data_IF_046115431712
#
_entry.id   IF_046115431712
#
_cell.length_a   1.000
_cell.length_b   1.000
_cell.length_c   1.000
_cell.angle_alpha   90.00
_cell.angle_beta   90.00
_cell.angle_gamma   90.00
#
_symmetry.space_group_name_H-M   'P 1'
#
loop_
_entity.id
_entity.type
_entity.pdbx_description
1 polymer ?
#
# COMPACT_ATOMS: atom_id res chain seq x y z
N UNK A 1 7.31 28.92 20.48
CA UNK A 1 7.05 27.35 21.13
C UNK A 1 6.31 26.58 19.25
N UNK A 2 7.67 26.47 18.45
CA UNK A 2 7.42 25.37 17.07
C UNK A 2 6.26 24.07 17.20
N UNK A 3 5.13 24.17 16.61
CA UNK A 3 4.40 23.10 16.32
C UNK A 3 4.96 21.79 16.07
N UNK A 4 5.47 20.57 16.83
CA UNK A 4 5.55 19.54 16.56
C UNK A 4 5.02 19.22 14.61
N UNK A 5 5.58 18.95 13.60
CA UNK A 5 5.15 18.04 12.33
C UNK A 5 4.01 17.40 12.40
N UNK A 6 2.94 17.49 12.45
CA UNK A 6 1.77 16.33 12.19
C UNK A 6 2.24 14.98 12.00
N UNK A 7 3.02 15.10 10.24
CA UNK A 7 3.19 13.94 9.57
C UNK A 7 4.22 14.48 8.60
N UNK A 8 5.12 13.01 8.41
CA UNK A 8 6.43 13.34 7.66
C UNK A 8 5.81 12.87 6.62
N UNK A 9 7.22 13.16 5.90
CA UNK A 9 7.41 12.98 4.03
C UNK A 9 7.98 11.82 3.94
N UNK A 10 7.84 11.19 2.75
CA UNK A 10 8.22 9.90 2.28
C UNK A 10 8.24 10.49 0.97
N UNK A 11 9.45 10.02 -0.02
CA UNK A 11 10.03 10.08 -1.44
C UNK A 11 10.94 9.13 -2.03
N UNK A 12 10.72 7.97 -2.50
CA UNK A 12 11.78 7.33 -3.42
C UNK A 12 11.50 7.76 -4.71
N UNK A 13 11.99 7.42 -5.81
CA UNK A 13 11.80 7.54 -7.11
C UNK A 13 10.87 8.62 -7.46
N UNK A 14 10.09 7.99 -7.77
CA UNK A 14 8.51 8.95 -8.40
C UNK A 14 7.19 9.00 -7.23
N UNK A 15 7.40 7.54 -6.15
CA UNK A 15 6.75 8.13 -5.43
C UNK A 15 6.94 9.29 -3.99
N UNK A 16 6.20 9.74 -3.75
CA UNK A 16 5.82 10.54 -2.84
C UNK A 16 4.32 10.62 -1.38
N UNK A 17 4.59 10.39 -0.66
CA UNK A 17 3.49 10.64 0.29
C UNK A 17 4.18 10.85 1.58
N UNK A 18 3.25 11.50 2.71
CA UNK A 18 2.99 11.94 3.83
C UNK A 18 2.22 10.79 4.54
N UNK A 19 2.98 10.30 6.18
CA UNK A 19 2.31 9.60 6.85
C UNK A 19 2.48 9.95 8.43
N UNK A 20 1.93 9.77 9.56
CA UNK A 20 1.81 10.29 10.74
C UNK A 20 3.40 10.16 11.70
N UNK A 21 3.75 11.48 12.34
CA UNK A 21 4.62 12.18 12.53
C UNK A 21 5.26 11.33 13.73
N UNK A 22 4.51 10.63 14.24
CA UNK A 22 4.34 10.13 15.51
C UNK A 22 5.02 8.45 15.09
N UNK A 23 4.85 8.05 13.74
CA UNK A 23 4.91 6.96 13.80
C UNK A 23 6.66 6.81 13.53
N UNK A 24 7.48 5.25 13.95
CA UNK A 24 8.71 5.09 13.81
C UNK A 24 9.05 4.34 12.19
N UNK A 25 10.28 3.96 11.81
CA UNK A 25 10.35 3.37 10.82
C UNK A 25 10.97 2.65 11.19
N UNK A 26 10.50 1.32 10.40
CA UNK A 26 11.19 -0.25 10.71
C UNK A 26 11.75 -0.98 9.68
N UNK A 27 12.34 -2.04 9.80
CA UNK A 27 13.41 -2.90 8.64
C UNK A 27 12.31 -2.87 7.67
N UNK A 28 12.22 -2.16 6.31
CA UNK A 28 11.24 -2.70 5.24
C UNK A 28 11.08 -4.26 4.92
N UNK A 29 12.89 -4.99 5.34
CA UNK A 29 12.58 -6.24 5.06
C UNK A 29 11.29 -7.40 5.73
N UNK A 30 11.00 -6.80 7.19
CA UNK A 30 9.97 -7.54 7.70
C UNK A 30 8.75 -7.21 7.39
N UNK A 31 8.40 -6.18 6.13
CA UNK A 31 7.01 -6.17 5.71
C UNK A 31 6.83 -6.62 4.29
N UNK A 32 8.27 -7.60 3.72
CA UNK A 32 8.36 -8.20 2.04
C UNK A 32 7.03 -9.22 2.73
N UNK A 33 6.78 -10.03 3.62
CA UNK A 33 6.12 -11.20 3.38
C UNK A 33 4.42 -10.75 3.21
N UNK A 34 3.69 -9.93 3.57
CA UNK A 34 2.82 -8.87 3.32
C UNK A 34 2.23 -8.87 1.95
N UNK A 35 3.35 -8.92 0.98
CA UNK A 35 3.09 -9.09 -0.37
C UNK A 35 3.39 -10.33 -0.87
N UNK A 36 2.10 -10.72 -1.78
CA UNK A 36 2.08 -12.30 -2.11
C UNK A 36 3.07 -12.19 -3.52
N UNK A 37 3.92 -13.36 -3.28
CA UNK A 37 4.97 -13.92 -4.34
C UNK A 37 3.97 -14.19 -5.54
N UNK A 38 4.57 -13.83 -6.56
CA UNK A 38 4.13 -14.02 -8.17
C UNK A 38 5.54 -13.95 -8.79
N UNK A 39 4.99 -15.29 -9.76
CA UNK A 39 5.71 -15.39 -11.04
C UNK A 39 6.62 -14.31 -11.69
N UNK A 40 8.07 -14.19 -11.87
CA UNK A 40 8.71 -12.86 -12.77
C UNK A 40 8.04 -11.70 -11.76
N UNK A 41 7.61 -11.53 -10.81
CA UNK A 41 6.92 -9.86 -10.22
C UNK A 41 7.60 -9.70 -8.90
N UNK A 42 8.52 -9.08 -8.66
CA UNK A 42 9.24 -8.17 -7.50
C UNK A 42 8.75 -7.29 -6.98
N UNK A 43 8.20 -7.50 -5.83
CA UNK A 43 7.71 -6.35 -4.75
C UNK A 43 8.64 -5.92 -3.95
N UNK A 44 9.57 -5.39 -4.46
CA UNK A 44 10.11 -4.93 -3.47
C UNK A 44 10.03 -3.83 -2.11
N UNK A 45 9.49 -3.89 -0.93
CA UNK A 45 8.92 -3.35 0.10
C UNK A 45 10.42 -1.80 0.10
N UNK A 46 10.11 -0.71 0.33
CA UNK A 46 11.28 0.75 0.29
C UNK A 46 10.65 1.28 1.30
N UNK A 47 9.60 1.06 2.43
CA UNK A 47 9.85 1.58 3.32
C UNK A 47 8.07 0.93 4.32
N UNK A 48 8.84 0.81 5.30
CA UNK A 48 7.80 0.16 6.33
C UNK A 48 7.61 1.02 7.68
N UNK A 49 6.49 1.62 8.39
CA UNK A 49 6.41 2.56 8.97
C UNK A 49 5.15 2.00 9.73
N UNK A 50 4.96 2.56 11.04
CA UNK A 50 4.31 2.30 11.53
C UNK A 50 4.22 2.46 13.74
N UNK A 51 3.71 1.97 14.06
CA UNK A 51 3.09 2.36 15.81
C UNK A 51 2.65 1.07 16.06
N UNK A 52 2.58 0.86 17.61
CA UNK A 52 2.06 -0.37 18.37
C UNK A 52 0.58 -0.99 17.74
N UNK A 53 -0.13 0.07 16.98
CA UNK A 53 -1.50 -0.20 16.63
C UNK A 53 -1.60 -0.08 14.95
N UNK A 54 -0.82 0.09 14.12
CA UNK A 54 -0.84 0.44 13.24
C UNK A 54 0.34 -0.10 12.31
N UNK A 55 0.39 -0.60 11.05
CA UNK A 55 1.35 -0.95 10.36
C UNK A 55 1.07 -0.36 8.52
N UNK A 56 2.24 0.30 8.30
CA UNK A 56 2.08 0.72 6.90
C UNK A 56 3.35 0.33 5.70
N UNK A 57 2.94 -0.74 4.80
CA UNK A 57 4.60 -0.60 4.06
C UNK A 57 4.15 -0.05 2.38
N UNK A 58 4.76 0.21 1.93
CA UNK A 58 4.44 0.28 0.42
C UNK A 58 5.96 -0.67 -0.23
N UNK A 59 5.75 -0.78 -1.54
CA UNK A 59 6.47 -1.57 -2.20
C UNK A 59 6.75 -0.86 -3.60
N UNK A 60 7.61 -1.32 -4.12
CA UNK A 60 7.68 -1.01 -5.43
C UNK A 60 7.46 -2.51 -6.26
N UNK A 61 6.96 -2.11 -7.20
CA UNK A 61 6.34 -3.33 -8.56
C UNK A 61 7.14 -3.21 -9.19
N UNK A 62 7.66 -4.85 -9.70
CA UNK A 62 8.76 -4.66 -11.25
C UNK A 62 8.51 -5.74 -11.42
N UNK A 63 7.54 -6.24 -12.89
CA UNK A 63 8.11 -7.07 -13.53
C UNK A 63 9.30 -7.50 -14.50
N UNK A 64 9.45 -8.88 -14.49
CA UNK A 64 10.91 -9.17 -15.43
C UNK A 64 10.86 -9.08 -16.43
N UNK A 65 12.01 -9.76 -17.43
CA UNK A 65 11.88 -9.58 -18.57
C UNK A 65 10.26 -10.94 -18.97
N UNK A 66 9.93 -10.69 -19.79
CA UNK A 66 8.83 -11.93 -20.28
C UNK A 66 7.94 -11.48 -19.57
N UNK A 67 7.81 -10.80 -18.45
CA UNK A 67 6.33 -10.77 -17.54
C UNK A 67 5.51 -9.27 -17.56
N UNK A 68 4.51 -9.33 -17.07
CA UNK A 68 3.25 -7.81 -17.41
C UNK A 68 3.22 -7.60 -15.88
N UNK A 69 3.08 -7.18 -15.85
CA UNK A 69 1.70 -6.57 -14.48
C UNK A 69 -0.20 -6.55 -14.71
N UNK A 70 -0.28 -7.08 -14.34
CA UNK A 70 -1.83 -7.96 -14.16
C UNK A 70 -2.62 -6.36 -14.30
N UNK A 71 -3.74 -5.81 -14.90
CA UNK A 71 -4.65 -4.94 -14.84
C UNK A 71 -5.67 -4.68 -13.53
N UNK A 72 -5.62 -3.33 -12.76
CA UNK A 72 -6.15 -3.38 -11.55
C UNK A 72 -7.16 -3.93 -11.34
N UNK A 73 -8.32 -4.50 -12.09
CA UNK A 73 -9.43 -4.98 -12.36
C UNK A 73 -9.35 -6.50 -12.03
N UNK A 74 -8.13 -7.22 -12.92
CA UNK A 74 -7.98 -8.45 -12.61
C UNK A 74 -7.11 -8.27 -11.14
N UNK A 75 -6.39 -7.84 -10.57
CA UNK A 75 -6.22 -8.21 -9.66
C UNK A 75 -7.02 -7.52 -8.01
N UNK A 76 -7.95 -6.56 -8.46
CA UNK A 76 -8.99 -6.59 -7.77
C UNK A 76 -9.51 -8.07 -7.66
N UNK A 77 -10.11 -8.50 -8.86
CA UNK A 77 -11.05 -10.01 -8.77
C UNK A 77 -10.63 -10.83 -8.07
N UNK A 78 -9.13 -11.39 -8.36
CA UNK A 78 -8.39 -12.46 -7.75
C UNK A 78 -8.39 -12.03 -6.19
N UNK A 79 -7.41 -10.55 -5.83
CA UNK A 79 -7.64 -10.84 -4.21
C UNK A 79 -9.04 -10.66 -3.59
N UNK A 80 -10.16 -10.46 -3.98
CA UNK A 80 -11.89 -10.24 -3.73
C UNK A 80 -11.62 -11.50 -3.37
N UNK A 81 -11.54 -13.02 -3.76
CA UNK A 81 -11.36 -14.41 -3.82
C UNK A 81 -10.88 -14.69 -1.90
N UNK A 82 -9.55 -13.72 -1.88
CA UNK A 82 -9.00 -14.19 -0.37
C UNK A 82 -10.03 -14.56 0.77
N UNK A 83 -10.05 -15.12 1.77
CA UNK A 83 -10.65 -15.29 3.17
C UNK A 83 -10.49 -13.90 3.80
N UNK A 84 -11.79 -13.61 4.57
CA UNK A 84 -11.53 -12.36 5.53
C UNK A 84 -12.21 -10.81 4.51
N UNK A 85 -11.35 -10.95 3.03
CA UNK A 85 -12.24 -9.74 2.01
C UNK A 85 -13.36 -9.40 2.43
N UNK A 86 -13.80 -8.43 2.90
CA UNK A 86 -15.12 -7.49 3.27
C UNK A 86 -15.56 -6.45 1.95
N UNK A 87 -14.68 -6.07 1.58
CA UNK A 87 -14.33 -5.15 0.00
C UNK A 87 -13.22 -4.67 -0.61
N UNK A 88 -13.93 -5.06 -1.92
CA UNK A 88 -12.71 -4.88 -3.18
C UNK A 88 -13.53 -3.51 -4.03
N UNK A 89 -12.73 -2.33 -4.62
CA UNK A 89 -12.71 -1.58 -5.33
C UNK A 89 -12.07 -1.02 -6.60
N UNK A 90 -12.70 -0.51 -7.12
CA UNK A 90 -11.29 0.79 -7.85
C UNK A 90 -12.09 1.98 -7.66
N UNK A 91 -10.65 2.75 -7.46
CA UNK A 91 -10.44 4.13 -6.95
C UNK A 91 -10.08 4.65 -7.63
N UNK A 92 -9.43 6.21 -8.01
CA UNK A 92 -8.31 7.30 -8.28
C UNK A 92 -7.53 7.52 -6.98
N UNK A 93 -6.53 7.39 -7.25
CA UNK A 93 -5.40 7.09 -6.24
C UNK A 93 -4.62 8.09 -7.00
N UNK A 94 -3.57 9.42 -6.69
CA UNK A 94 -2.64 9.55 -8.04
C UNK A 94 -2.96 10.11 -8.92
N UNK A 95 -4.22 10.21 -9.44
CA UNK A 95 -5.12 10.56 -10.79
C UNK A 95 -4.70 9.25 -11.70
N UNK A 96 -4.27 7.69 -10.87
CA UNK A 96 -4.71 6.82 -11.92
C UNK A 96 -5.64 5.42 -10.76
N UNK A 97 -6.24 4.84 -11.48
CA UNK A 97 -6.79 3.55 -11.11
C UNK A 97 -6.39 2.74 -10.56
N UNK A 98 -6.51 2.64 -9.12
CA UNK A 98 -5.82 1.75 -8.01
C UNK A 98 -7.04 0.43 -7.66
N UNK A 99 -6.46 -0.94 -7.56
CA UNK A 99 -7.36 -1.48 -6.73
C UNK A 99 -6.96 -1.52 -5.63
N UNK A 100 -8.06 -1.52 -4.74
CA UNK A 100 -8.25 -1.12 -3.12
C UNK A 100 -9.40 -2.38 -2.81
N UNK A 101 -8.47 -3.32 -1.75
CA UNK A 101 -9.27 -4.68 -1.24
C UNK A 101 -8.86 -4.69 0.22
N UNK A 102 -9.96 -4.70 1.02
CA UNK A 102 -9.75 -4.52 2.26
C UNK A 102 -10.38 -5.74 2.96
N UNK A 103 -9.90 -6.42 3.72
CA UNK A 103 -10.13 -7.83 4.27
C UNK A 103 -9.58 -6.91 5.97
N UNK A 104 -10.79 -7.93 6.78
CA UNK A 104 -11.00 -7.62 8.40
C UNK A 104 -10.78 -9.06 9.17
N UNK A 105 -10.56 -9.33 10.40
CA UNK A 105 -10.70 -10.05 11.48
C UNK A 105 -10.92 -9.45 12.37
N UNK A 106 -11.01 -10.49 13.67
CA UNK A 106 -11.86 -9.79 14.91
C UNK A 106 -11.30 -8.56 15.49
N UNK A 107 -10.30 -8.03 14.61
CA UNK A 107 -9.37 -7.03 15.80
C UNK A 107 -8.92 -5.88 14.76
N UNK A 108 -8.76 -6.50 13.87
CA UNK A 108 -7.73 -5.45 12.98
C UNK A 108 -8.26 -5.19 11.32
N UNK A 109 -7.81 -4.37 10.22
CA UNK A 109 -8.07 -4.39 9.12
C UNK A 109 -7.13 -4.16 8.63
N UNK A 110 -7.10 -5.17 7.54
CA UNK A 110 -6.04 -4.97 6.68
C UNK A 110 -6.39 -4.31 5.23
N UNK A 111 -5.65 -3.48 4.47
CA UNK A 111 -6.30 -2.86 3.55
C UNK A 111 -4.63 -2.89 2.37
N UNK A 112 -4.60 -3.48 1.00
CA UNK A 112 -4.28 -3.71 -0.12
C UNK A 112 -4.38 -2.75 -1.40
N UNK A 113 -3.02 -1.97 -1.57
CA UNK A 113 -3.51 -1.16 -2.23
C UNK A 113 -2.82 -1.89 -3.91
N UNK A 114 -3.11 -1.43 -5.37
CA UNK A 114 -2.25 -1.75 -6.12
C UNK A 114 -2.23 -0.96 -7.33
N UNK A 115 -1.38 -0.44 -7.62
CA UNK A 115 -0.89 0.91 -8.35
C UNK A 115 -0.17 0.20 -9.45
N UNK A 116 -0.85 0.15 -11.14
CA UNK A 116 -0.23 -0.32 -11.85
C UNK A 116 0.22 1.08 -12.86
N UNK A 117 1.47 1.66 -12.97
CA UNK A 117 2.05 2.77 -13.97
C UNK A 117 2.52 2.16 -15.07
N UNK A 118 2.86 1.03 -15.75
CA UNK A 118 3.16 0.47 -16.81
C UNK A 118 3.14 -0.90 -17.21
N UNK A 119 3.17 -1.15 -18.19
CA UNK A 119 3.06 -2.83 -18.40
C UNK A 119 4.12 -3.84 -17.20
N UNK A 120 5.24 -2.78 -17.09
CA UNK A 120 6.27 -3.18 -15.93
C UNK A 120 6.68 -2.97 -14.52
N UNK A 121 6.12 -1.70 -14.19
CA UNK A 121 6.19 -0.68 -13.44
C UNK A 121 4.75 -0.29 -12.20
N UNK A 122 4.59 -0.50 -11.01
CA UNK A 122 4.02 -0.16 -10.14
C UNK A 122 4.49 0.05 -8.78
N UNK A 123 3.20 0.31 -8.08
CA UNK A 123 3.57 0.42 -6.60
C UNK A 123 1.99 -0.86 -5.76
N UNK A 124 3.06 -1.04 -4.94
CA UNK A 124 1.64 -1.15 -3.75
C UNK A 124 2.05 -0.99 -2.22
N UNK A 125 0.51 -1.10 -1.88
CA UNK A 125 0.48 -0.50 -0.08
C UNK A 125 -0.42 -1.76 0.51
N UNK A 126 -0.04 -1.90 1.71
CA UNK A 126 -0.25 -2.71 3.11
C UNK A 126 -0.79 -1.69 3.74
N UNK A 127 -1.50 -1.52 4.42
CA UNK A 127 -2.16 -0.95 5.91
C UNK A 127 -2.67 -2.07 6.84
N UNK A 128 -2.68 -1.80 7.61
CA UNK A 128 -2.92 -2.61 8.95
C UNK A 128 -3.33 -1.94 10.28
N UNK A 129 -4.58 -2.13 10.69
CA UNK A 129 -5.05 -0.75 11.97
C UNK A 129 -6.38 -1.45 12.10
N UNK A 130 -6.77 -0.76 13.31
CA UNK A 130 -8.20 -1.05 14.34
C UNK A 130 -9.02 -1.27 13.38
N UNK A 131 -9.85 -1.89 13.67
CA UNK A 131 -11.07 -1.89 12.79
C UNK A 131 -12.28 -0.60 12.43
N UNK A 132 -12.09 0.52 13.58
CA UNK A 132 -12.32 1.90 13.71
C UNK A 132 -11.46 2.71 13.28
N UNK A 133 -10.52 2.11 12.95
CA UNK A 133 -9.45 3.55 11.77
C UNK A 133 -10.20 3.24 10.83
N UNK A 134 -10.67 4.42 10.02
CA UNK A 134 -10.83 4.43 8.65
C UNK A 134 -10.43 5.81 8.00
N UNK A 135 -9.20 6.26 8.51
CA UNK A 135 -9.03 8.07 8.30
C UNK A 135 -7.80 7.50 8.46
N UNK A 136 -6.88 6.90 8.81
CA UNK A 136 -5.39 7.33 8.66
C UNK A 136 -4.75 6.85 7.60
N UNK A 137 -5.65 5.85 6.93
CA UNK A 137 -5.06 5.08 5.68
C UNK A 137 -5.48 6.28 4.68
N UNK A 138 -7.06 7.09 4.26
CA UNK A 138 -7.36 7.80 3.75
C UNK A 138 -6.35 9.10 3.24
N UNK A 139 -5.74 9.28 4.79
CA UNK A 139 -4.81 10.85 4.86
C UNK A 139 -3.53 10.30 4.06
N UNK A 140 -3.32 9.08 4.31
CA UNK A 140 -1.98 8.48 3.11
C UNK A 140 -2.40 8.52 1.82
N UNK A 141 -3.51 7.43 1.64
CA UNK A 141 -3.88 7.66 0.07
C UNK A 141 -4.12 8.80 -0.28
N UNK A 142 -4.49 10.04 -0.08
CA UNK A 142 -5.28 11.03 -0.63
C UNK A 142 -3.70 12.36 -0.39
N UNK A 143 -2.54 11.52 0.12
CA UNK A 143 -1.20 12.61 -0.02
C UNK A 143 -0.25 12.07 -1.17
N UNK A 144 -0.63 10.94 -1.91
CA UNK A 144 0.07 10.19 -3.18
C UNK A 144 0.42 10.87 -3.91
N UNK A 145 1.51 11.06 -4.50
CA UNK A 145 1.94 11.76 -5.59
C UNK A 145 2.99 10.55 -6.53
N UNK A 146 2.67 10.66 -7.60
CA UNK A 146 3.16 10.24 -8.80
C UNK A 146 3.75 10.46 -9.59
N UNK A 147 5.46 11.59 -9.73
CA UNK A 147 6.05 12.46 -10.97
C UNK A 147 6.47 11.58 -11.47
#
# INVERSE_FOLDING_TARGET
MSEEPQYKSFSEGTLNFTYPAAWETFNPENAQSAFTKEPGISKDVIVYVGNSSHDFAAAKVTARSGYYLKDVETVKNQMAKNEGVTSAEIRSIAGRNAAVVTATDSTTRTTFVYLKLSRTSGYAFMYEGPLSDTATLEAILSSVRIT
#
